data_IF_070639699183
#
_entry.id   IF_070639699183
#
_cell.length_a   1.000
_cell.length_b   1.000
_cell.length_c   1.000
_cell.angle_alpha   90.00
_cell.angle_beta   90.00
_cell.angle_gamma   90.00
#
_symmetry.space_group_name_H-M   'P 1'
#
loop_
_entity.id
_entity.type
_entity.pdbx_description
1 polymer ?
#
# COMPACT_ATOMS: atom_id res chain seq x y z
N UNK A 1 -24.23 -1.50 -17.27
CA UNK A 1 -23.06 -1.17 -17.00
C UNK A 1 -22.99 -2.31 -15.78
N UNK A 2 -22.02 -3.38 -16.10
CA UNK A 2 -21.71 -4.20 -14.53
C UNK A 2 -20.72 -3.41 -13.72
N UNK A 3 -21.46 -3.34 -12.59
CA UNK A 3 -20.61 -2.61 -11.47
C UNK A 3 -19.81 -3.68 -11.04
N UNK A 4 -18.60 -3.88 -11.29
CA UNK A 4 -18.01 -4.89 -10.81
C UNK A 4 -17.25 -4.44 -9.44
N UNK A 5 -17.33 -5.66 -8.90
CA UNK A 5 -16.39 -5.75 -7.12
C UNK A 5 -15.35 -6.03 -6.76
N UNK A 6 -14.49 -5.67 -6.88
CA UNK A 6 -13.77 -5.46 -5.77
C UNK A 6 -13.94 -6.54 -4.53
N UNK A 7 -13.39 -7.81 -4.12
CA UNK A 7 -13.58 -8.88 -3.28
C UNK A 7 -12.59 -8.73 -2.46
N UNK A 8 -12.48 -8.16 -1.26
CA UNK A 8 -11.56 -8.31 -0.25
C UNK A 8 -11.70 -9.49 0.29
N UNK A 9 -10.68 -10.84 0.64
CA UNK A 9 -11.04 -11.75 1.66
C UNK A 9 -10.00 -11.22 2.77
N UNK A 10 -10.51 -11.11 3.79
CA UNK A 10 -9.42 -11.28 4.99
C UNK A 10 -9.73 -12.44 6.16
N UNK A 11 -8.74 -13.19 5.88
CA UNK A 11 -8.35 -14.19 6.86
C UNK A 11 -7.81 -13.94 8.29
N UNK A 12 -8.48 -14.42 9.37
CA UNK A 12 -8.06 -13.52 11.02
C UNK A 12 -7.99 -14.83 11.49
N UNK A 13 -7.33 -15.00 12.61
CA UNK A 13 -7.37 -16.41 13.58
C UNK A 13 -8.05 -17.25 13.64
N UNK A 14 -9.35 -17.07 13.49
CA UNK A 14 -10.59 -18.02 13.65
C UNK A 14 -12.03 -17.53 13.18
N UNK A 15 -11.33 -16.71 11.84
CA UNK A 15 -12.87 -16.30 11.00
C UNK A 15 -12.58 -15.90 9.75
N UNK A 16 -12.49 -16.20 8.56
CA UNK A 16 -12.39 -15.56 7.12
C UNK A 16 -13.90 -14.69 7.00
N UNK A 17 -13.46 -13.72 7.03
CA UNK A 17 -14.41 -12.28 6.49
C UNK A 17 -14.54 -12.16 5.01
N UNK A 18 -15.72 -11.64 4.26
CA UNK A 18 -15.89 -11.11 3.11
C UNK A 18 -16.07 -10.09 3.14
N UNK A 19 -15.06 -9.41 2.41
CA UNK A 19 -15.76 -7.66 2.20
C UNK A 19 -15.59 -7.49 0.68
N UNK A 20 -16.71 -7.06 0.09
CA UNK A 20 -17.38 -6.97 -0.90
C UNK A 20 -17.08 -5.23 -1.43
N UNK A 21 -16.94 -4.46 -1.80
CA UNK A 21 -16.37 -3.35 -2.48
C UNK A 21 -17.15 -3.21 -4.01
N UNK A 22 -18.23 -2.28 -4.30
CA UNK A 22 -18.44 -2.18 -5.39
C UNK A 22 -17.70 -0.68 -6.10
N UNK A 23 -16.63 -0.62 -5.96
CA UNK A 23 -15.84 0.50 -6.42
C UNK A 23 -15.87 0.64 -8.19
N UNK A 24 -16.39 -0.40 -9.29
CA UNK A 24 -16.20 -0.05 -10.17
C UNK A 24 -14.66 0.53 -10.78
N UNK A 25 -14.11 -0.15 -10.35
CA UNK A 25 -12.34 0.07 -10.87
C UNK A 25 -12.34 -0.96 -11.73
N UNK A 26 -12.65 -2.12 -11.32
CA UNK A 26 -12.51 -3.38 -12.15
C UNK A 26 -12.75 -5.11 -11.65
N UNK A 27 -12.19 -5.98 -12.14
CA UNK A 27 -12.25 -7.24 -11.18
C UNK A 27 -10.65 -7.67 -10.70
N UNK A 28 -10.84 -7.11 -9.40
CA UNK A 28 -9.76 -7.94 -8.63
C UNK A 28 -10.22 -8.35 -6.93
N UNK A 29 -9.16 -8.62 -6.20
CA UNK A 29 -9.20 -9.20 -4.96
C UNK A 29 -7.95 -8.64 -4.10
N UNK A 30 -8.20 -8.50 -2.79
CA UNK A 30 -6.80 -8.27 -1.91
C UNK A 30 -6.89 -9.50 -1.44
N UNK A 31 -5.64 -10.48 -0.92
CA UNK A 31 -6.15 -11.43 0.59
C UNK A 31 -5.13 -10.67 1.33
N UNK A 32 -5.71 -10.02 2.48
CA UNK A 32 -5.31 -9.96 3.80
C UNK A 32 -5.04 -11.36 4.60
N UNK A 33 -3.77 -11.60 4.95
CA UNK A 33 -3.41 -12.61 5.80
C UNK A 33 -3.56 -11.99 6.90
N UNK A 34 -3.85 -12.92 8.29
CA UNK A 34 -3.82 -12.52 9.51
C UNK A 34 -2.30 -12.59 9.58
N UNK A 35 -1.75 -11.36 10.07
CA UNK A 35 -0.01 -11.30 10.71
C UNK A 35 0.36 -11.55 12.01
N UNK A 36 -0.66 -11.28 13.02
CA UNK A 36 -0.64 -11.09 14.37
C UNK A 36 0.54 -10.23 14.47
N UNK A 37 1.14 -10.66 16.00
CA UNK A 37 2.56 -10.05 16.99
C UNK A 37 3.61 -10.99 16.25
N UNK A 38 4.45 -10.01 15.70
CA UNK A 38 5.63 -11.01 14.93
C UNK A 38 6.89 -10.70 16.24
N UNK A 39 7.08 -11.65 17.09
CA UNK A 39 7.82 -11.33 18.57
C UNK A 39 9.42 -11.53 17.87
N UNK A 40 10.01 -12.02 17.12
CA UNK A 40 11.18 -12.40 16.92
C UNK A 40 11.66 -12.88 15.49
N UNK A 41 12.64 -13.12 15.16
CA UNK A 41 13.47 -13.62 13.91
C UNK A 41 12.76 -14.77 13.50
N UNK A 42 12.33 -15.96 14.16
CA UNK A 42 11.97 -16.88 14.16
C UNK A 42 10.56 -17.27 13.16
N UNK A 43 9.87 -16.40 14.18
CA UNK A 43 8.49 -16.23 13.74
C UNK A 43 8.78 -15.27 12.28
N UNK A 44 9.38 -14.24 12.23
CA UNK A 44 9.37 -13.54 11.19
C UNK A 44 9.94 -14.69 10.01
N UNK A 45 10.58 -15.25 9.98
CA UNK A 45 11.02 -15.99 8.90
C UNK A 45 10.17 -17.17 8.65
N UNK A 46 8.99 -17.38 9.64
CA UNK A 46 8.18 -18.16 9.25
C UNK A 46 6.47 -17.59 8.11
N UNK A 47 6.52 -15.99 9.20
CA UNK A 47 5.51 -15.73 7.93
C UNK A 47 6.41 -14.92 6.77
N UNK A 48 7.50 -14.91 6.82
CA UNK A 48 8.09 -14.42 5.14
C UNK A 48 7.62 -16.01 4.49
N UNK A 49 7.68 -16.88 5.08
CA UNK A 49 7.24 -18.21 4.18
C UNK A 49 5.91 -18.59 3.63
N UNK A 50 5.17 -18.16 5.09
CA UNK A 50 3.47 -18.24 4.50
C UNK A 50 3.57 -17.00 3.43
N UNK A 51 4.05 -15.64 3.66
CA UNK A 51 3.30 -14.72 2.80
C UNK A 51 3.64 -15.11 1.32
N UNK A 52 5.09 -15.55 1.02
CA UNK A 52 5.38 -15.87 0.13
C UNK A 52 4.83 -17.54 -0.86
N UNK A 53 4.40 -18.26 0.17
CA UNK A 53 3.49 -19.22 -0.77
C UNK A 53 1.94 -18.88 -0.94
N UNK A 54 2.00 -17.92 -0.14
CA UNK A 54 0.42 -17.13 -0.81
C UNK A 54 0.49 -16.32 -2.19
N UNK A 55 1.90 -15.67 -1.97
CA UNK A 55 1.61 -14.86 -3.55
C UNK A 55 1.99 -15.82 -4.80
N UNK A 56 2.52 -16.75 -4.44
CA UNK A 56 2.47 -17.91 -5.66
C UNK A 56 1.55 -18.79 -5.84
N UNK A 57 0.24 -18.69 -4.91
CA UNK A 57 -0.57 -19.62 -4.97
C UNK A 57 -1.59 -19.24 -6.05
N UNK A 58 -2.00 -17.39 -6.75
CA UNK A 58 -2.92 -17.23 -7.75
C UNK A 58 -2.31 -17.67 -9.10
N UNK A 59 -0.86 -17.35 -9.06
CA UNK A 59 0.09 -17.78 -10.53
C UNK A 59 -0.21 -18.86 -10.60
N UNK A 60 -0.30 -20.00 -10.28
CA UNK A 60 -0.49 -21.41 -10.05
C UNK A 60 -1.41 -22.37 -10.22
N UNK A 61 -2.37 -21.71 -9.68
CA UNK A 61 -3.40 -21.98 -10.24
C UNK A 61 -4.20 -20.92 -11.21
N UNK A 62 -3.76 -20.10 -11.63
CA UNK A 62 -3.63 -19.46 -13.30
C UNK A 62 -3.41 -20.35 -14.60
N UNK A 63 -2.04 -20.79 -13.92
CA UNK A 63 -1.12 -21.67 -14.58
C UNK A 63 -1.76 -22.61 -14.78
N UNK A 64 -2.49 -23.54 -13.97
CA UNK A 64 -3.10 -24.85 -14.16
C UNK A 64 -4.60 -24.78 -14.71
N UNK A 65 -5.07 -23.22 -15.22
CA UNK A 65 -6.35 -22.92 -15.80
C UNK A 65 -5.97 -23.16 -17.05
N UNK A 66 -4.75 -22.81 -17.79
CA UNK A 66 -3.73 -22.88 -18.66
C UNK A 66 -4.21 -24.63 -19.11
N UNK A 67 -3.23 -24.75 -18.53
CA UNK A 67 -2.69 -26.39 -18.88
C UNK A 67 -4.29 -27.01 -19.06
N UNK A 68 -5.11 -26.61 -18.60
CA UNK A 68 -7.21 -27.50 -18.79
C UNK A 68 -7.66 -26.91 -19.72
N UNK A 69 -7.33 -25.69 -19.69
CA UNK A 69 -7.72 -24.97 -21.43
C UNK A 69 -7.02 -25.90 -22.47
N UNK A 70 -5.78 -25.71 -22.48
CA UNK A 70 -4.73 -26.88 -23.60
C UNK A 70 -5.15 -28.20 -23.85
N UNK A 71 -5.96 -29.22 -22.67
CA UNK A 71 -6.18 -30.03 -22.49
C UNK A 71 -7.68 -30.24 -23.40
N UNK A 72 -8.62 -29.57 -22.91
CA UNK A 72 -10.04 -29.30 -23.55
C UNK A 72 -9.50 -29.14 -24.93
N UNK A 73 -8.76 -28.16 -25.53
CA UNK A 73 -8.83 -27.82 -26.66
C UNK A 73 -8.16 -29.03 -27.64
N UNK A 74 -7.62 -29.88 -27.31
CA UNK A 74 -6.87 -30.97 -27.64
C UNK A 74 -8.40 -32.09 -27.62
N UNK A 75 -9.01 -32.47 -26.80
CA UNK A 75 -9.90 -33.55 -26.30
C UNK A 75 -10.91 -32.94 -27.43
N UNK A 76 -11.39 -32.16 -27.70
CA UNK A 76 -12.37 -31.41 -28.74
C UNK A 76 -11.49 -31.51 -30.33
N UNK A 77 -10.67 -31.07 -30.43
CA UNK A 77 -10.17 -31.78 -31.94
C UNK A 77 -10.15 -32.91 -31.94
N UNK A 78 -9.69 -33.60 -31.07
CA UNK A 78 -9.44 -35.23 -31.56
C UNK A 78 -11.07 -35.73 -31.25
N UNK A 79 -11.93 -35.86 -30.70
CA UNK A 79 -13.35 -35.85 -30.26
C UNK A 79 -14.46 -35.46 -32.20
N UNK A 80 -13.54 -34.75 -32.90
CA UNK A 80 -14.13 -33.66 -33.54
C UNK A 80 -14.79 -32.23 -33.28
N UNK A 81 -14.40 -31.22 -33.66
CA UNK A 81 -14.62 -30.15 -33.19
C UNK A 81 -16.49 -29.43 -33.33
N UNK A 82 -16.89 -29.88 -34.66
CA UNK A 82 -18.22 -30.12 -34.04
C UNK A 82 -19.55 -30.56 -33.64
N UNK A 83 -18.95 -32.11 -33.35
CA UNK A 83 -18.89 -32.71 -32.09
C UNK A 83 -19.27 -31.96 -30.44
N UNK A 84 -18.23 -31.24 -30.23
CA UNK A 84 -17.63 -30.86 -28.85
C UNK A 84 -17.31 -29.16 -28.98
N UNK A 85 -17.89 -28.06 -29.53
CA UNK A 85 -17.77 -26.72 -30.07
C UNK A 85 -17.57 -26.17 -28.53
N UNK A 86 -18.57 -26.07 -27.69
CA UNK A 86 -18.61 -25.38 -26.40
C UNK A 86 -17.11 -25.58 -25.37
N UNK A 87 -16.92 -27.14 -25.44
CA UNK A 87 -15.25 -27.42 -25.21
C UNK A 87 -13.92 -26.78 -25.95
N UNK A 88 -14.32 -26.82 -26.72
CA UNK A 88 -13.02 -25.70 -27.72
C UNK A 88 -13.16 -24.39 -26.88
N UNK A 89 -14.59 -23.91 -27.40
CA UNK A 89 -14.43 -22.18 -26.81
C UNK A 89 -14.38 -22.39 -25.57
N UNK A 90 -14.72 -23.22 -24.58
CA UNK A 90 -14.14 -23.22 -22.47
C UNK A 90 -12.57 -23.27 -22.91
N UNK A 91 -12.40 -24.34 -23.81
CA UNK A 91 -10.81 -23.86 -23.95
C UNK A 91 -10.03 -23.24 -24.13
N UNK A 92 -10.45 -22.42 -25.03
CA UNK A 92 -10.29 -21.00 -25.62
C UNK A 92 -10.14 -20.01 -24.64
N UNK A 93 -11.13 -19.50 -24.17
CA UNK A 93 -11.41 -18.67 -23.11
C UNK A 93 -10.38 -19.14 -22.44
N UNK A 94 -10.09 -20.28 -21.67
CA UNK A 94 -8.93 -20.58 -20.39
C UNK A 94 -7.93 -20.29 -21.06
N UNK A 95 -7.67 -20.27 -21.87
CA UNK A 95 -5.91 -20.01 -22.17
C UNK A 95 -5.81 -18.62 -22.87
N UNK A 96 -6.95 -17.55 -23.01
CA UNK A 96 -6.67 -16.76 -23.28
C UNK A 96 -6.78 -15.75 -22.55
N UNK A 97 -7.36 -16.10 -21.62
CA UNK A 97 -7.74 -14.87 -20.06
C UNK A 97 -6.28 -15.71 -18.77
N UNK A 98 -6.33 -16.59 -18.43
CA UNK A 98 -5.23 -17.09 -18.11
C UNK A 98 -4.04 -16.18 -18.46
N UNK A 99 -3.30 -17.09 -19.81
CA UNK A 99 -1.88 -16.43 -20.00
C UNK A 99 -1.49 -14.74 -19.83
N UNK A 100 -2.93 -13.91 -20.53
CA UNK A 100 -2.81 -12.48 -19.92
C UNK A 100 -2.23 -12.02 -18.51
N UNK A 101 -3.39 -13.34 -17.75
CA UNK A 101 -3.19 -13.08 -16.05
C UNK A 101 -1.39 -13.66 -15.90
N UNK A 102 -1.68 -14.74 -16.12
CA UNK A 102 -0.30 -15.14 -16.17
C UNK A 102 1.06 -14.34 -16.44
N UNK A 103 1.23 -13.29 -17.70
CA UNK A 103 2.08 -12.23 -17.76
C UNK A 103 2.25 -11.16 -17.15
N UNK A 104 0.97 -10.69 -16.70
CA UNK A 104 0.79 -9.55 -15.59
C UNK A 104 1.73 -10.06 -14.17
N UNK A 105 1.48 -11.12 -13.96
CA UNK A 105 2.57 -11.87 -12.43
C UNK A 105 4.37 -11.58 -12.68
N UNK A 106 4.24 -11.42 -13.76
CA UNK A 106 5.47 -11.30 -14.22
C UNK A 106 6.45 -9.90 -14.53
N UNK A 107 5.40 -9.04 -14.05
CA UNK A 107 5.28 -7.65 -14.29
C UNK A 107 6.35 -7.02 -13.37
N UNK A 108 7.07 -6.46 -13.28
CA UNK A 108 8.15 -5.27 -12.36
C UNK A 108 8.06 -3.98 -12.69
N UNK A 109 7.09 -3.03 -12.32
CA UNK A 109 6.57 -1.49 -12.72
C UNK A 109 7.76 -0.89 -11.02
N UNK A 110 8.00 0.22 -11.36
CA UNK A 110 8.06 1.19 -10.05
C UNK A 110 7.87 1.22 -8.91
N UNK A 111 6.36 1.40 -9.81
CA UNK A 111 4.52 1.00 -8.45
C UNK A 111 4.21 -0.78 -8.10
N UNK A 112 4.39 -1.62 -9.05
CA UNK A 112 3.89 -2.57 -8.95
C UNK A 112 4.81 -3.92 -8.97
N UNK A 113 4.31 -4.70 -8.04
CA UNK A 113 5.20 -6.35 -8.09
C UNK A 113 4.00 -7.10 -8.65
N UNK A 114 4.17 -7.76 -9.40
CA UNK A 114 3.10 -8.75 -9.87
C UNK A 114 4.08 -10.21 -8.82
N UNK A 115 2.84 -10.79 -8.59
CA UNK A 115 2.75 -12.02 -7.83
C UNK A 115 3.92 -12.99 -7.96
N UNK A 116 4.89 -13.51 -9.33
CA UNK A 116 5.63 -13.75 -8.80
C UNK A 116 7.46 -13.48 -8.39
N UNK A 117 7.17 -11.94 -9.17
CA UNK A 117 8.24 -10.84 -8.59
C UNK A 117 8.09 -10.54 -6.98
N UNK A 118 7.25 -10.28 -6.45
CA UNK A 118 6.70 -10.16 -4.63
C UNK A 118 6.97 -11.73 -4.63
N UNK A 119 6.49 -12.81 -5.08
CA UNK A 119 7.55 -14.08 -4.40
C UNK A 119 8.49 -14.38 -4.24
N UNK A 120 9.55 -14.02 -5.40
CA UNK A 120 11.22 -13.72 -5.50
C UNK A 120 11.39 -12.92 -4.08
N UNK A 121 10.90 -11.78 -3.85
CA UNK A 121 11.81 -10.74 -2.92
C UNK A 121 10.85 -11.20 -1.89
N UNK A 122 9.67 -11.63 -1.49
CA UNK A 122 9.58 -12.01 -0.09
C UNK A 122 10.39 -12.97 0.11
N UNK A 123 11.37 -13.92 -0.40
CA UNK A 123 12.32 -15.06 -0.33
C UNK A 123 13.56 -14.39 0.10
N UNK A 124 13.90 -13.47 -0.48
CA UNK A 124 15.34 -12.95 -0.64
C UNK A 124 15.47 -11.49 -0.06
N UNK A 125 14.61 -10.86 0.24
CA UNK A 125 14.73 -9.43 0.50
C UNK A 125 13.84 -9.13 2.19
N UNK A 126 14.79 -9.25 3.18
CA UNK A 126 14.02 -9.12 4.46
C UNK A 126 13.43 -7.76 4.48
N UNK A 127 13.94 -6.69 3.99
CA UNK A 127 13.58 -5.53 4.06
C UNK A 127 11.86 -5.28 3.78
N UNK A 128 11.83 -5.81 2.49
CA UNK A 128 11.22 -5.91 1.49
C UNK A 128 9.53 -6.83 2.19
N UNK A 129 10.11 -7.96 2.94
CA UNK A 129 8.80 -8.60 3.39
C UNK A 129 8.31 -7.96 4.68
N UNK A 130 9.30 -7.53 5.84
CA UNK A 130 9.48 -6.51 6.70
C UNK A 130 7.87 -5.14 6.18
N UNK A 131 8.61 -4.62 4.99
CA UNK A 131 7.61 -3.19 4.70
C UNK A 131 6.47 -4.08 4.37
N UNK A 132 6.04 -4.76 3.68
CA UNK A 132 5.25 -5.55 3.55
C UNK A 132 4.14 -5.83 4.31
N UNK A 133 4.41 -6.84 5.44
CA UNK A 133 4.11 -7.22 6.45
C UNK A 133 3.46 -6.28 7.21
N UNK A 134 4.22 -5.15 7.57
CA UNK A 134 4.21 -3.95 8.43
C UNK A 134 3.36 -3.26 7.64
N UNK A 135 3.26 -2.76 6.27
CA UNK A 135 1.94 -2.37 5.49
C UNK A 135 0.56 -2.94 6.23
N UNK A 136 0.37 -4.02 6.05
CA UNK A 136 -0.56 -4.98 5.85
C UNK A 136 -1.31 -5.29 6.98
N UNK A 137 -0.44 -4.88 8.24
CA UNK A 137 -1.24 -4.86 9.68
C UNK A 137 -2.17 -3.59 9.52
N UNK A 138 -2.41 -2.78 8.91
CA UNK A 138 -3.46 -1.62 8.44
C UNK A 138 -4.88 -2.32 7.97
N UNK A 139 -4.56 -3.14 7.48
CA UNK A 139 -5.61 -3.97 6.77
C UNK A 139 -6.39 -4.86 7.65
N UNK A 140 -5.59 -4.99 8.47
CA UNK A 140 -6.28 -6.23 9.61
C UNK A 140 -7.48 -5.60 10.36
N UNK A 141 -8.43 -6.46 11.16
CA UNK A 141 -9.32 -5.77 12.14
C UNK A 141 -8.41 -5.26 13.32
N UNK A 142 -7.45 -5.84 14.11
CA UNK A 142 -7.05 -5.51 15.22
C UNK A 142 -5.77 -4.47 14.84
N UNK A 143 -6.14 -3.98 14.11
CA UNK A 143 -4.70 -3.03 13.37
C UNK A 143 -3.90 -2.84 14.42
N UNK A 144 -4.96 -1.58 15.46
CA UNK A 144 -3.59 -0.89 16.46
C UNK A 144 -3.49 -2.12 17.36
N UNK A 145 -3.82 -2.99 17.76
CA UNK A 145 -2.83 -3.72 18.87
C UNK A 145 -2.00 -4.81 18.25
N UNK A 146 -2.09 -5.06 16.78
CA UNK A 146 -1.51 -5.45 16.18
C UNK A 146 0.13 -4.74 15.77
N UNK A 147 -0.11 -3.43 15.01
CA UNK A 147 0.56 -2.39 14.85
C UNK A 147 1.60 -1.89 16.30
N UNK A 148 1.19 -1.67 17.28
CA UNK A 148 2.00 -1.32 18.95
C UNK A 148 2.73 -2.73 18.77
N UNK A 149 2.02 -3.95 18.82
CA UNK A 149 2.93 -5.22 19.20
C UNK A 149 4.09 -5.43 18.70
N UNK A 150 3.90 -5.22 17.17
CA UNK A 150 4.93 -5.98 16.15
C UNK A 150 6.49 -4.76 15.87
N UNK A 151 7.02 -4.62 17.43
CA UNK A 151 8.35 -3.82 17.64
C UNK A 151 9.69 -5.16 17.04
N UNK A 152 9.45 -6.04 16.31
CA UNK A 152 10.60 -7.43 15.52
C UNK A 152 10.55 -6.35 14.41
N UNK A 153 9.40 -6.15 13.75
CA UNK A 153 8.73 -5.78 12.25
C UNK A 153 9.76 -4.31 12.39
N UNK A 154 9.52 -3.08 13.29
CA UNK A 154 9.86 -2.12 13.28
C UNK A 154 11.73 -2.08 13.04
N UNK A 155 11.97 -3.02 14.21
CA UNK A 155 13.62 -2.97 13.99
C UNK A 155 13.85 -3.38 12.60
N UNK A 156 13.59 -3.98 12.15
CA UNK A 156 13.68 -5.38 10.81
C UNK A 156 13.95 -3.84 9.53
N UNK A 157 12.83 -3.09 10.08
CA UNK A 157 12.88 -2.00 9.21
C UNK A 157 14.07 -0.96 9.27
N UNK A 158 13.96 -0.62 10.77
CA UNK A 158 14.68 0.52 10.35
C UNK A 158 16.06 -0.01 10.52
N UNK A 159 16.53 -1.30 10.60
CA UNK A 159 18.41 -1.44 10.19
C UNK A 159 18.25 -1.41 8.69
N UNK A 160 17.26 -2.01 8.27
CA UNK A 160 17.57 -2.38 6.22
C UNK A 160 17.43 -1.21 5.88
N UNK A 161 16.69 -0.12 6.46
CA UNK A 161 16.34 1.34 6.17
C UNK A 161 17.81 2.42 6.10
N UNK A 162 18.50 2.03 7.05
CA UNK A 162 19.91 2.56 7.10
C UNK A 162 20.98 2.49 6.31
N UNK A 163 21.03 1.48 5.56
CA UNK A 163 22.02 1.07 4.44
C UNK A 163 21.68 2.17 3.20
N UNK A 164 19.67 1.85 2.50
CA UNK A 164 19.20 2.51 1.64
C UNK A 164 19.12 4.33 1.85
N UNK A 165 19.11 4.54 3.13
CA UNK A 165 19.52 5.99 3.45
C UNK A 165 20.79 6.75 3.28
N UNK A 166 21.46 5.91 3.70
CA UNK A 166 23.15 5.85 3.75
C UNK A 166 23.31 6.16 2.10
N UNK A 167 22.91 5.17 0.84
CA UNK A 167 22.73 5.45 -0.26
C UNK A 167 21.63 6.68 -0.65
N UNK A 168 21.00 6.55 -0.14
CA UNK A 168 20.21 8.20 -0.42
C UNK A 168 19.39 7.34 -2.23
N UNK A 169 18.95 6.46 -1.49
CA UNK A 169 17.72 6.19 -2.26
C UNK A 169 16.45 6.50 -2.63
N UNK A 170 16.05 6.65 -3.40
CA UNK A 170 14.70 7.50 -3.98
C UNK A 170 13.45 6.40 -4.33
N UNK A 171 14.13 5.05 -4.09
CA UNK A 171 12.87 4.15 -4.83
C UNK A 171 11.75 3.63 -3.73
N UNK A 172 10.60 2.69 -4.53
CA UNK A 172 9.48 3.31 -3.94
C UNK A 172 9.13 2.98 -2.65
N UNK A 173 9.94 1.75 -2.32
CA UNK A 173 10.37 0.94 -0.86
C UNK A 173 10.92 2.00 0.59
N UNK A 174 11.94 2.51 -0.18
CA UNK A 174 12.35 3.72 0.42
C UNK A 174 11.53 4.82 1.11
N UNK A 175 11.13 5.09 0.05
CA UNK A 175 9.75 6.48 0.64
C UNK A 175 8.68 5.63 0.93
N UNK A 176 8.47 4.63 0.74
CA UNK A 176 7.25 3.80 1.64
C UNK A 176 7.50 3.52 2.91
N UNK A 177 8.87 3.51 3.28
CA UNK A 177 9.39 2.81 4.64
C UNK A 177 9.05 3.92 5.54
N UNK A 178 10.24 5.56 5.14
CA UNK A 178 10.07 6.87 5.60
C UNK A 178 8.64 7.06 5.58
N UNK A 179 7.89 7.51 4.82
CA UNK A 179 6.23 7.88 4.73
C UNK A 179 5.74 6.78 6.08
N UNK A 180 6.06 5.76 6.24
CA UNK A 180 5.27 4.53 7.85
C UNK A 180 5.84 5.29 8.50
N UNK A 181 7.04 5.49 8.65
CA UNK A 181 7.62 6.26 10.09
C UNK A 181 7.23 7.87 10.45
N UNK A 182 6.99 8.47 9.04
CA UNK A 182 6.69 9.64 9.21
C UNK A 182 5.40 9.62 9.75
N UNK A 183 4.32 9.50 9.40
CA UNK A 183 2.89 8.87 9.65
C UNK A 183 2.82 8.36 10.76
N UNK A 184 3.54 7.71 11.78
CA UNK A 184 3.38 7.37 12.65
C UNK A 184 3.48 7.98 13.59
N UNK A 185 4.44 9.19 13.40
CA UNK A 185 5.35 10.28 14.41
C UNK A 185 4.50 11.41 14.34
N UNK A 186 3.60 11.55 13.18
CA UNK A 186 2.76 12.28 12.96
C UNK A 186 1.40 11.97 13.83
N UNK A 187 0.48 10.90 13.99
CA UNK A 187 -0.34 10.57 14.47
C UNK A 187 0.15 9.95 16.17
N UNK A 188 0.87 10.44 16.66
CA UNK A 188 1.55 9.81 17.85
C UNK A 188 1.90 8.46 18.23
N UNK A 189 1.76 7.76 17.65
CA UNK A 189 2.42 6.28 18.14
C UNK A 189 3.66 6.05 18.22
N UNK A 190 4.37 7.11 18.03
CA UNK A 190 5.55 7.20 18.32
C UNK A 190 6.62 8.91 19.09
N UNK A 191 6.51 8.82 19.86
CA UNK A 191 7.70 9.72 20.56
C UNK A 191 8.83 10.56 19.71
N UNK A 192 9.33 9.95 19.03
CA UNK A 192 10.34 10.31 18.46
C UNK A 192 10.82 9.61 16.77
N UNK A 193 11.22 10.01 15.83
CA UNK A 193 11.30 9.28 14.53
C UNK A 193 12.83 8.71 14.88
N UNK A 194 12.89 7.73 14.28
CA UNK A 194 14.28 7.28 14.61
C UNK A 194 15.57 8.00 13.77
N UNK A 195 16.50 8.17 14.26
CA UNK A 195 17.71 9.24 13.36
C UNK A 195 18.07 8.90 11.90
N UNK A 196 17.98 7.68 11.45
CA UNK A 196 18.13 7.67 10.18
C UNK A 196 17.31 8.53 8.98
N UNK A 197 15.55 8.14 9.51
CA UNK A 197 14.54 8.50 8.99
C UNK A 197 14.50 10.06 8.82
N UNK A 198 14.86 10.90 10.50
CA UNK A 198 14.79 12.39 10.07
C UNK A 198 16.04 13.16 9.43
N UNK A 199 17.53 12.30 9.35
CA UNK A 199 18.27 12.70 8.08
C UNK A 199 17.86 12.51 6.67
N UNK A 200 16.87 11.49 6.96
CA UNK A 200 16.80 11.23 5.51
C UNK A 200 15.67 12.08 5.02
N UNK A 201 14.73 12.61 5.93
CA UNK A 201 13.63 13.88 6.19
C UNK A 201 14.40 14.75 5.47
N UNK A 202 15.11 15.35 5.81
CA UNK A 202 16.52 16.61 6.25
C UNK A 202 17.01 16.54 4.55
N UNK A 203 17.57 15.19 4.31
CA UNK A 203 17.75 15.39 2.57
C UNK A 203 17.01 15.62 1.86
N UNK A 204 15.76 14.78 1.86
CA UNK A 204 14.91 14.90 0.95
C UNK A 204 14.14 16.36 0.55
N UNK A 205 14.12 17.10 1.98
CA UNK A 205 13.91 18.52 2.17
C UNK A 205 15.29 19.24 1.26
N UNK A 206 16.23 19.21 1.57
CA UNK A 206 17.20 19.61 0.69
C UNK A 206 17.23 19.68 -0.85
N UNK A 207 16.17 18.13 -1.10
CA UNK A 207 16.93 17.81 -2.76
C UNK A 207 15.27 17.70 -3.03
N UNK A 208 14.26 18.20 -2.74
CA UNK A 208 12.66 18.16 -3.04
C UNK A 208 12.58 17.73 -4.49
N UNK A 209 13.33 18.10 -5.98
CA UNK A 209 13.33 18.02 -7.35
C UNK A 209 13.38 16.21 -7.10
N UNK A 210 13.74 15.36 -6.53
CA UNK A 210 13.80 13.92 -6.94
C UNK A 210 12.69 13.62 -6.22
N UNK A 211 11.90 14.38 -5.30
CA UNK A 211 10.21 13.93 -5.32
C UNK A 211 9.15 14.12 -6.06
N UNK A 212 9.81 15.35 -6.75
CA UNK A 212 8.89 16.23 -7.46
C UNK A 212 9.07 15.87 -9.17
N UNK A 213 10.01 14.82 -9.69
CA UNK A 213 10.54 15.05 -10.91
C UNK A 213 9.27 14.23 -11.69
N UNK A 214 9.53 14.13 -13.53
CA UNK A 214 8.12 13.54 -14.00
C UNK A 214 7.94 11.99 -13.71
N UNK A 215 9.44 11.25 -13.23
CA UNK A 215 9.45 10.19 -12.91
C UNK A 215 8.74 9.70 -11.53
N UNK A 216 8.39 10.81 -10.68
CA UNK A 216 7.89 10.72 -9.61
C UNK A 216 6.58 10.18 -9.33
N UNK A 217 6.30 8.96 -8.53
CA UNK A 217 5.19 8.22 -8.16
C UNK A 217 4.39 9.04 -6.70
N UNK A 218 2.91 8.42 -6.84
CA UNK A 218 2.43 8.93 -6.24
C UNK A 218 2.81 9.40 -4.85
N UNK A 219 3.49 8.19 -4.26
CA UNK A 219 4.38 8.10 -2.82
C UNK A 219 5.25 9.18 -2.37
N UNK A 220 6.06 9.23 -3.66
CA UNK A 220 6.62 10.13 -3.43
C UNK A 220 6.18 11.52 -2.96
N UNK A 221 5.03 11.79 -3.74
CA UNK A 221 4.72 12.98 -3.56
C UNK A 221 3.57 13.39 -2.32
N UNK A 222 3.36 11.96 -1.98
CA UNK A 222 2.71 12.03 -0.75
C UNK A 222 3.48 12.25 0.48
N UNK A 223 4.74 11.21 0.19
CA UNK A 223 5.73 11.70 1.52
C UNK A 223 6.00 12.68 1.43
N UNK A 224 6.23 14.15 0.48
CA UNK A 224 6.90 15.85 0.44
C UNK A 224 5.30 16.25 1.28
N UNK A 225 4.19 15.88 0.96
CA UNK A 225 3.05 16.17 1.78
C UNK A 225 3.15 16.11 3.55
N UNK A 226 3.63 14.79 3.88
CA UNK A 226 4.01 14.28 5.10
C UNK A 226 4.46 14.92 5.61
N UNK A 227 6.04 15.48 4.78
CA UNK A 227 7.32 16.46 5.65
C UNK A 227 7.06 17.56 5.96
N UNK A 228 5.60 18.01 4.85
CA UNK A 228 5.55 19.44 5.56
C UNK A 228 4.40 19.06 7.06
N UNK A 229 3.62 18.62 7.08
CA UNK A 229 3.34 18.33 8.30
C UNK A 229 3.68 17.91 9.35
N UNK A 230 5.11 17.31 9.00
CA UNK A 230 6.20 16.47 9.82
C UNK A 230 7.17 18.28 10.96
N UNK A 231 7.30 19.00 9.71
CA UNK A 231 7.80 20.53 9.81
C UNK A 231 6.89 21.22 10.46
N UNK A 232 5.26 21.78 10.53
CA UNK A 232 4.74 22.08 10.76
C UNK A 232 4.09 21.63 12.80
N UNK A 233 4.05 20.07 12.73
CA UNK A 233 4.09 19.37 13.87
C UNK A 233 5.41 19.91 14.58
N UNK A 234 6.64 19.34 14.12
CA UNK A 234 7.96 20.30 14.95
C UNK A 234 8.47 21.89 14.81
N UNK A 235 7.56 22.59 14.47
CA UNK A 235 7.55 24.00 14.60
C UNK A 235 8.22 24.84 13.90
N UNK A 236 8.44 24.48 12.73
CA UNK A 236 9.56 24.56 11.51
C UNK A 236 8.63 24.98 10.72
N UNK A 237 7.64 25.78 10.80
CA UNK A 237 6.64 26.34 10.04
C UNK A 237 7.38 27.35 8.72
N UNK A 238 8.26 27.50 8.51
CA UNK A 238 8.83 28.28 7.48
C UNK A 238 9.31 26.77 6.17
N UNK A 239 9.57 26.03 6.44
CA UNK A 239 9.61 24.35 5.71
C UNK A 239 8.62 24.29 5.45
N UNK A 240 7.15 24.30 5.88
CA UNK A 240 6.17 23.27 6.06
C UNK A 240 5.44 24.56 4.71
N UNK A 241 5.36 25.82 5.34
CA UNK A 241 4.93 26.76 3.94
C UNK A 241 5.36 26.66 2.68
N UNK A 242 6.53 26.92 2.66
CA UNK A 242 7.60 26.26 1.20
C UNK A 242 7.51 25.55 1.14
N UNK A 243 7.01 24.68 1.42
CA UNK A 243 6.15 23.24 0.50
C UNK A 243 5.22 23.53 -0.09
N UNK A 244 4.32 23.69 1.03
CA UNK A 244 3.02 24.13 0.84
C UNK A 244 2.71 25.64 -0.64
N UNK A 245 3.40 26.59 -0.21
CA UNK A 245 3.54 27.04 -1.59
C UNK A 245 3.98 26.86 -2.67
N UNK A 246 5.16 25.89 -2.57
CA UNK A 246 6.23 25.69 -3.90
C UNK A 246 5.58 24.28 -4.71
N UNK A 247 4.98 23.37 -3.85
CA UNK A 247 4.42 22.09 -4.15
C UNK A 247 2.87 21.47 -4.43
N UNK A 248 2.63 21.84 -3.24
CA UNK A 248 1.00 21.35 -2.49
C UNK A 248 -0.26 22.30 -3.53
N UNK A 249 0.24 23.65 -3.44
CA UNK A 249 -0.47 24.42 -4.05
C UNK A 249 -0.68 24.18 -5.93
N UNK A 250 0.03 23.49 -5.77
CA UNK A 250 0.77 23.47 -7.50
C UNK A 250 0.17 22.14 -8.14
N UNK A 251 -0.20 21.17 -7.30
CA UNK A 251 -0.75 19.66 -7.52
C UNK A 251 -2.00 19.62 -8.69
N UNK A 252 -1.82 19.13 -9.26
CA UNK A 252 -2.85 18.93 -10.77
C UNK A 252 -4.37 18.87 -10.04
N UNK A 253 -5.68 19.33 -10.42
CA UNK A 253 -6.80 19.08 -10.11
C UNK A 253 -7.01 17.38 -10.01
N UNK A 254 -7.22 16.66 -8.82
CA UNK A 254 -7.64 15.52 -8.70
C UNK A 254 -8.20 15.08 -7.18
N UNK A 255 -9.32 14.17 -7.10
CA UNK A 255 -9.91 14.11 -5.78
C UNK A 255 -8.72 13.93 -5.18
N UNK A 256 -7.82 13.00 -5.19
CA UNK A 256 -6.31 12.78 -3.94
C UNK A 256 -5.89 13.94 -3.58
N UNK A 257 -5.60 14.81 -4.55
CA UNK A 257 -4.49 15.91 -4.58
C UNK A 257 -5.46 16.60 -3.65
N UNK A 258 -7.10 16.99 -4.28
CA UNK A 258 -7.72 17.90 -3.79
C UNK A 258 -7.71 17.89 -2.33
N UNK A 259 -7.83 16.90 -1.91
CA UNK A 259 -7.93 16.09 -0.28
C UNK A 259 -6.72 16.69 0.29
N UNK A 260 -5.59 16.09 -0.08
CA UNK A 260 -3.87 17.28 0.34
C UNK A 260 -3.95 18.37 0.87
N UNK A 261 -4.22 18.67 -0.61
CA UNK A 261 -4.34 20.49 -0.25
C UNK A 261 -5.26 20.83 0.87
N UNK A 262 -6.64 20.39 0.67
CA UNK A 262 -7.52 20.97 1.74
C UNK A 262 -6.79 20.36 3.39
N UNK A 263 -6.47 19.54 3.80
CA UNK A 263 -5.65 18.64 4.35
C UNK A 263 -4.37 19.62 4.77
N UNK A 264 -3.82 20.18 4.19
CA UNK A 264 -2.70 21.03 4.24
C UNK A 264 -2.94 22.27 4.63
N UNK A 265 -3.78 22.88 3.96
CA UNK A 265 -4.63 24.37 4.74
C UNK A 265 -5.13 24.08 5.73
N UNK A 266 -5.49 23.03 6.55
CA UNK A 266 -5.96 22.76 7.98
C UNK A 266 -4.86 22.95 8.89
N UNK A 267 -3.75 21.81 8.45
CA UNK A 267 -2.55 21.33 9.14
C UNK A 267 -1.83 22.67 9.47
N UNK A 268 -1.59 23.18 8.33
CA UNK A 268 -0.28 24.77 8.14
C UNK A 268 -1.32 25.79 7.95
N UNK A 269 -1.94 25.88 7.60
CA UNK A 269 -2.67 27.42 7.64
C UNK A 269 -3.52 27.46 8.35
N UNK A 270 -4.06 26.80 9.55
CA UNK A 270 -5.33 26.33 10.42
C UNK A 270 -7.01 26.58 10.16
N UNK A 271 -7.36 26.78 8.54
CA UNK A 271 -7.99 26.55 8.46
C UNK A 271 -9.00 26.04 8.95
N UNK A 272 -10.56 25.72 9.23
CA UNK A 272 -11.03 24.83 9.64
C UNK A 272 -11.79 24.00 8.25
N UNK A 273 -11.08 22.92 8.31
CA UNK A 273 -11.83 22.27 7.40
C UNK A 273 -12.48 20.69 7.95
N UNK A 274 -12.65 21.00 9.23
CA UNK A 274 -13.12 19.69 10.07
C UNK A 274 -14.17 18.87 9.58
N UNK A 275 -15.41 19.48 9.28
CA UNK A 275 -16.45 18.83 9.14
C UNK A 275 -16.38 18.07 8.06
N UNK A 276 -15.40 18.58 6.88
CA UNK A 276 -15.10 17.58 5.65
C UNK A 276 -14.02 16.46 6.01
N UNK A 277 -13.28 16.71 6.34
CA UNK A 277 -12.21 15.93 7.00
C UNK A 277 -11.92 15.00 7.28
N UNK A 278 -13.10 14.95 8.51
CA UNK A 278 -13.38 13.46 9.49
C UNK A 278 -14.71 13.04 8.92
N UNK A 279 -15.44 13.45 7.90
CA UNK A 279 -16.45 12.70 6.66
C UNK A 279 -15.56 11.33 6.47
N UNK A 280 -15.36 10.22 6.47
CA UNK A 280 -14.71 8.67 5.58
C UNK A 280 -14.83 9.32 4.33
N UNK A 281 -15.72 9.34 4.02
CA UNK A 281 -16.41 9.27 2.73
C UNK A 281 -15.41 10.13 1.88
N UNK A 282 -15.01 11.52 2.05
CA UNK A 282 -14.12 12.48 1.55
C UNK A 282 -12.31 12.34 1.86
N UNK A 283 -12.00 11.20 3.05
CA UNK A 283 -10.79 10.53 3.10
C UNK A 283 -10.35 9.81 1.76
N UNK A 284 -9.06 10.95 1.28
CA UNK A 284 -8.78 10.15 -0.07
C UNK A 284 -7.05 10.07 0.18
N UNK A 285 -6.86 9.77 0.45
CA UNK A 285 -5.09 9.47 0.89
C UNK A 285 -4.43 9.30 0.22
N UNK A 286 -4.82 8.24 -1.05
CA UNK A 286 -4.02 8.09 -1.87
C UNK A 286 -4.69 7.46 -3.27
N UNK A 287 -4.68 7.33 -4.33
CA UNK A 287 -5.31 6.56 -5.68
C UNK A 287 -6.01 4.81 -4.85
N UNK A 288 -5.27 4.58 -4.08
CA UNK A 288 -5.71 3.24 -3.85
C UNK A 288 -7.43 3.21 -2.38
N UNK A 289 -7.71 4.34 -2.37
CA UNK A 289 -8.73 4.51 -1.60
C UNK A 289 -10.25 4.30 -1.83
N UNK A 290 -10.54 3.77 -3.36
CA UNK A 290 -11.56 3.07 -3.30
C UNK A 290 -11.26 1.51 -3.02
N UNK A 291 -10.10 0.89 -3.58
CA UNK A 291 -9.84 -0.37 -2.95
C UNK A 291 -10.08 -0.59 -1.85
N UNK A 292 -9.38 -0.25 -0.89
CA UNK A 292 -8.68 0.02 0.64
C UNK A 292 -9.45 0.55 2.11
N UNK A 293 -10.40 1.58 0.71
CA UNK A 293 -11.45 2.68 2.12
C UNK A 293 -12.46 1.37 2.52
N UNK A 294 -12.65 -0.09 2.21
CA UNK A 294 -13.32 -0.96 3.28
C UNK A 294 -12.69 -1.68 4.51
N UNK A 295 -11.30 -0.68 4.56
CA UNK A 295 -10.90 -1.42 6.11
C UNK A 295 -10.38 -0.23 6.50
N UNK A 296 -11.03 -0.47 8.16
CA UNK A 296 -11.14 0.73 8.90
C UNK A 296 -9.49 1.34 9.39
N UNK A 297 -8.28 0.49 9.06
CA UNK A 297 -6.80 0.75 9.59
C UNK A 297 -6.63 1.91 8.49
N UNK A 298 -7.49 1.63 7.23
CA UNK A 298 -6.82 2.55 5.72
C UNK A 298 -7.09 3.82 6.30
N UNK A 299 -8.05 4.30 6.86
CA UNK A 299 -8.83 5.90 7.36
C UNK A 299 -7.74 6.05 8.82
N UNK A 300 -7.79 5.30 9.48
CA UNK A 300 -7.34 5.46 11.31
C UNK A 300 -5.83 6.63 11.54
N UNK A 301 -4.81 6.81 10.40
CA UNK A 301 -4.53 7.70 10.68
C UNK A 301 -5.02 8.78 10.23
N UNK A 302 -5.25 9.11 8.84
CA UNK A 302 -5.80 10.02 8.43
C UNK A 302 -7.14 11.02 9.43
N UNK A 303 -7.77 9.86 10.03
CA UNK A 303 -8.63 10.47 10.71
C UNK A 303 -8.03 11.21 12.28
N UNK A 304 -6.96 11.07 12.73
CA UNK A 304 -5.67 11.17 13.77
C UNK A 304 -5.08 12.92 13.15
N UNK A 305 -4.91 12.63 11.77
CA UNK A 305 -4.05 13.64 11.16
C UNK A 305 -4.71 14.91 10.64
N UNK A 306 -6.24 14.59 10.64
CA UNK A 306 -7.54 15.55 10.44
C UNK A 306 -8.19 16.36 11.70
N UNK A 307 -7.46 16.07 12.65
CA UNK A 307 -7.73 16.69 14.34
C UNK A 307 -6.52 17.43 14.73
N UNK A 308 -5.28 17.44 14.10
CA UNK A 308 -3.82 17.60 14.33
C UNK A 308 -3.74 19.41 14.57
N UNK A 309 -5.24 20.28 14.39
CA UNK A 309 -5.11 21.61 14.93
C UNK A 309 -6.17 21.83 15.93
N UNK A 310 -6.86 20.69 16.18
CA UNK A 310 -7.64 21.14 17.40
C UNK A 310 -6.38 20.98 18.69
N UNK A 311 -5.42 22.38 18.99
CA UNK A 311 -4.96 22.30 20.27
C UNK A 311 -5.96 21.44 21.32
N UNK A 312 -5.53 20.66 21.58
CA UNK A 312 -6.35 19.28 23.03
C UNK A 312 -5.57 17.51 22.24
N UNK A 313 -4.03 17.60 22.10
CA UNK A 313 -3.30 16.54 22.78
C UNK A 313 -3.32 16.34 24.07
N UNK A 314 -4.75 16.55 24.75
CA UNK A 314 -4.39 16.30 26.33
C UNK A 314 -3.72 15.40 26.77
N UNK A 315 -2.75 15.35 26.61
CA UNK A 315 -2.13 14.17 27.77
C UNK A 315 -1.38 12.71 27.34
#
# INVERSE_FOLDING_TARGET
MIKVSIVGVIFNKNKTSLKINPSGLGVGGIVVPHIGIISDEAKFKEMQKIYAKAMIAAPMVTLSLVILGGISIVISSVMGIMNTPYLMITGIFLCLFNILLCIGCFIKTENVYGDFRAYSCFKKDNFFAALMMYQYIMLAEDFVEERAGNTYLRQVLIEGFKNRAAEKEVDMLTISCSATFLIEYLVGEMEKLPESIAEYIDYCYLNQTLLTNQKALEIHKSFLVYMAYYFEKTGEHSKAEQIYEEFITKLPKNQVFDYWKMQAEQIILKKDHTQHLLDVKNIKPNSFYKILGVFNGFYWDELILNQMDKDEFMV
#
